data_IF_238678211627
#
_entry.id   IF_238678211627
#
_cell.length_a   1.000
_cell.length_b   1.000
_cell.length_c   1.000
_cell.angle_alpha   90.00
_cell.angle_beta   90.00
_cell.angle_gamma   90.00
#
_symmetry.space_group_name_H-M   'P 1'
#
loop_
_entity.id
_entity.type
_entity.pdbx_description
1 polymer ?
#
# COMPACT_ATOMS: atom_id res chain seq x y z
N UNK A 1 34.38 15.75 21.53
CA UNK A 1 34.85 14.11 21.85
C UNK A 1 34.00 14.24 23.53
N UNK A 2 32.89 13.84 23.07
CA UNK A 2 32.28 13.45 24.63
C UNK A 2 32.33 12.11 25.98
N UNK A 3 32.31 12.28 26.57
CA UNK A 3 33.00 11.47 27.28
C UNK A 3 32.30 10.32 27.49
N UNK A 4 32.51 8.74 27.21
CA UNK A 4 31.84 8.32 26.98
C UNK A 4 30.97 7.51 28.23
N UNK A 5 31.57 7.55 29.34
CA UNK A 5 31.57 6.92 31.08
C UNK A 5 30.77 7.64 31.65
N UNK A 6 30.11 8.97 31.29
CA UNK A 6 29.01 9.90 31.72
C UNK A 6 27.67 9.60 31.90
N UNK A 7 27.56 8.58 30.77
CA UNK A 7 26.26 7.91 29.93
C UNK A 7 25.64 6.82 30.78
N UNK A 8 24.70 7.12 31.93
CA UNK A 8 24.47 5.96 32.13
C UNK A 8 23.38 5.17 31.58
N UNK A 9 23.73 3.34 31.88
CA UNK A 9 23.15 2.57 30.95
C UNK A 9 21.75 2.81 31.30
N UNK A 10 20.96 2.92 29.71
CA UNK A 10 19.54 2.47 29.76
C UNK A 10 19.45 0.82 30.03
N UNK A 11 19.92 0.75 31.01
CA UNK A 11 19.75 -1.05 31.88
C UNK A 11 17.85 -1.01 31.73
N UNK A 12 17.67 -2.52 31.50
CA UNK A 12 16.30 -3.02 31.75
C UNK A 12 15.54 -2.85 30.49
N UNK A 13 15.69 -2.62 29.42
CA UNK A 13 14.76 -2.60 28.07
C UNK A 13 14.27 -3.81 27.97
N UNK A 14 15.20 -4.69 27.90
CA UNK A 14 14.43 -6.25 28.24
C UNK A 14 13.00 -6.43 28.85
N UNK A 15 12.50 -5.76 30.20
CA UNK A 15 11.43 -5.56 30.53
C UNK A 15 10.51 -4.79 30.51
N UNK A 16 9.09 -5.17 30.45
CA UNK A 16 8.12 -3.88 30.38
C UNK A 16 8.22 -3.11 31.00
N UNK A 17 8.57 -2.89 32.23
CA UNK A 17 8.51 -1.62 32.98
C UNK A 17 10.05 -0.77 33.01
N UNK A 18 10.71 -1.51 32.46
CA UNK A 18 12.17 -1.08 32.08
C UNK A 18 11.82 -0.44 30.52
N UNK A 19 11.11 -1.01 29.58
CA UNK A 19 10.93 -0.14 28.56
C UNK A 19 9.77 1.02 28.52
N UNK A 20 8.89 0.80 29.61
CA UNK A 20 7.78 1.61 29.51
C UNK A 20 8.55 2.93 30.09
N UNK A 21 9.48 3.00 31.60
CA UNK A 21 10.26 3.81 32.31
C UNK A 21 11.42 4.16 31.44
N UNK A 22 11.80 3.97 30.69
CA UNK A 22 12.76 4.72 29.71
C UNK A 22 12.63 5.92 28.64
N UNK A 23 10.89 4.69 27.99
CA UNK A 23 9.90 5.56 27.20
C UNK A 23 9.95 6.92 27.51
N UNK A 24 8.64 6.68 29.01
CA UNK A 24 8.68 7.62 29.78
C UNK A 24 9.84 9.08 29.91
N UNK A 25 10.58 8.51 30.47
CA UNK A 25 11.90 9.60 30.31
C UNK A 25 12.36 10.22 29.24
N UNK A 26 12.49 9.40 27.72
CA UNK A 26 12.09 9.91 26.92
C UNK A 26 11.35 10.79 26.40
N UNK A 27 10.09 10.75 26.38
CA UNK A 27 9.35 11.41 26.48
C UNK A 27 8.99 12.75 27.24
N UNK A 28 9.52 12.60 28.29
CA UNK A 28 9.77 14.00 29.50
C UNK A 28 10.94 14.83 29.12
N UNK A 29 12.00 14.30 28.33
CA UNK A 29 13.34 14.47 27.59
C UNK A 29 13.02 15.90 26.75
N UNK A 30 13.36 17.11 27.16
CA UNK A 30 12.93 18.62 26.24
C UNK A 30 13.42 18.53 25.06
N UNK A 31 14.14 17.60 24.09
CA UNK A 31 14.46 16.96 22.98
C UNK A 31 13.90 15.78 22.32
N UNK A 32 13.40 15.13 23.51
CA UNK A 32 12.22 13.36 23.08
C UNK A 32 13.19 12.56 22.34
N UNK A 33 12.75 12.45 21.62
CA UNK A 33 13.67 11.22 20.40
C UNK A 33 15.08 11.90 20.27
N UNK A 34 15.02 12.82 20.00
CA UNK A 34 16.13 13.58 19.32
C UNK A 34 17.23 13.62 20.51
N UNK A 35 16.66 13.80 21.61
CA UNK A 35 17.75 13.72 22.39
C UNK A 35 18.77 12.71 22.83
N UNK A 36 20.09 12.40 23.58
CA UNK A 36 21.19 11.27 23.55
C UNK A 36 20.47 10.40 24.06
N UNK A 37 19.39 10.37 25.15
CA UNK A 37 18.42 9.51 25.95
C UNK A 37 17.64 8.47 24.81
N UNK A 38 17.29 9.84 24.14
CA UNK A 38 16.16 8.85 22.92
C UNK A 38 17.24 7.96 21.89
N UNK A 39 17.96 8.68 21.31
CA UNK A 39 19.65 8.42 20.95
C UNK A 39 19.77 6.62 21.05
N UNK A 40 19.93 6.61 23.12
CA UNK A 40 20.12 5.38 23.40
C UNK A 40 19.39 4.66 23.51
N UNK A 41 18.31 4.83 24.10
CA UNK A 41 16.94 4.17 24.17
C UNK A 41 16.26 3.24 23.15
N UNK A 42 17.03 3.98 21.59
CA UNK A 42 16.60 3.11 19.85
C UNK A 42 17.85 1.98 20.06
N UNK A 43 18.76 2.39 20.25
CA UNK A 43 19.62 2.00 20.13
C UNK A 43 19.78 0.49 21.14
N UNK A 44 19.28 0.66 22.52
CA UNK A 44 19.30 -0.62 23.04
C UNK A 44 18.26 -1.69 22.87
N UNK A 45 17.24 -0.66 22.15
CA UNK A 45 16.05 -1.69 21.64
C UNK A 45 16.82 -2.51 20.63
N UNK A 46 17.62 -2.72 19.44
CA UNK A 46 18.23 -3.47 19.36
C UNK A 46 18.57 -4.69 20.47
N UNK A 47 19.16 -5.32 21.18
CA UNK A 47 19.60 -6.17 22.23
C UNK A 47 18.36 -6.84 22.53
N UNK A 48 17.66 -5.76 23.32
CA UNK A 48 16.31 -6.23 23.56
C UNK A 48 15.07 -6.78 22.93
N UNK A 49 15.10 -6.66 21.85
CA UNK A 49 14.37 -7.25 20.39
C UNK A 49 14.82 -8.94 20.06
N UNK A 50 16.50 -8.95 19.87
CA UNK A 50 17.33 -9.63 19.94
C UNK A 50 16.59 -11.18 21.12
N UNK A 51 16.39 -10.52 22.17
CA UNK A 51 16.17 -11.49 23.66
C UNK A 51 14.96 -12.01 23.37
N UNK A 52 13.71 -10.94 22.99
CA UNK A 52 12.05 -11.89 22.67
C UNK A 52 12.31 -12.42 21.31
N UNK A 53 12.50 -11.69 20.31
CA UNK A 53 12.29 -12.15 18.91
C UNK A 53 13.02 -13.43 18.65
N UNK A 54 12.80 -14.84 18.43
CA UNK A 54 13.11 -16.04 17.71
C UNK A 54 11.79 -16.33 17.07
N UNK A 55 11.34 -15.84 16.18
CA UNK A 55 10.58 -16.28 15.06
C UNK A 55 11.15 -16.45 13.62
N UNK A 56 10.90 -17.68 13.09
CA UNK A 56 11.80 -17.71 11.69
C UNK A 56 11.00 -17.18 10.56
N UNK A 57 9.83 -16.51 10.30
CA UNK A 57 9.01 -15.99 9.16
C UNK A 57 9.91 -14.93 9.12
N UNK A 58 10.14 -13.50 10.05
CA UNK A 58 10.75 -12.24 9.94
C UNK A 58 12.15 -12.72 10.77
N UNK A 59 12.88 -11.60 9.74
CA UNK A 59 14.58 -11.77 10.03
C UNK A 59 14.29 -10.90 11.80
N UNK A 60 15.37 -11.25 12.38
CA UNK A 60 15.75 -10.56 13.55
C UNK A 60 15.68 -8.67 13.21
N UNK A 61 16.82 -8.27 11.95
CA UNK A 61 17.05 -6.96 11.12
C UNK A 61 15.60 -6.10 11.30
N UNK A 62 14.68 -7.18 10.35
CA UNK A 62 13.49 -6.44 9.73
C UNK A 62 12.40 -6.18 11.47
N UNK A 63 11.66 -7.01 12.23
CA UNK A 63 11.82 -6.96 13.52
C UNK A 63 12.21 -5.96 14.43
N UNK A 64 13.29 -5.74 14.62
CA UNK A 64 14.59 -4.60 14.68
C UNK A 64 13.47 -3.38 14.95
N UNK A 65 13.82 -3.03 13.42
CA UNK A 65 13.76 -1.53 12.67
C UNK A 65 12.08 -1.54 12.51
N UNK A 66 11.05 -2.48 13.00
CA UNK A 66 9.95 -2.96 12.82
C UNK A 66 9.58 -2.00 14.43
N UNK A 67 10.50 -2.49 15.39
CA UNK A 67 9.91 -2.65 16.97
C UNK A 67 10.60 -0.90 17.18
N UNK A 68 11.60 -0.39 16.69
CA UNK A 68 11.73 0.70 16.45
C UNK A 68 11.16 1.83 15.95
N UNK A 69 10.69 1.46 14.92
CA UNK A 69 9.41 2.14 13.81
C UNK A 69 8.45 2.82 15.31
N UNK A 70 7.56 1.57 15.84
CA UNK A 70 6.84 1.43 16.49
C UNK A 70 6.98 2.45 18.12
N UNK A 71 8.16 1.98 18.79
CA UNK A 71 8.46 2.72 20.12
C UNK A 71 8.37 4.16 19.84
N UNK A 72 9.11 4.97 18.61
CA UNK A 72 9.72 5.87 18.34
C UNK A 72 8.24 6.90 17.76
N UNK A 73 7.59 5.91 17.35
CA UNK A 73 6.37 6.73 16.52
C UNK A 73 5.10 6.30 17.32
N UNK A 74 4.77 5.49 17.83
CA UNK A 74 3.89 5.26 19.04
C UNK A 74 3.96 5.39 20.93
N UNK A 75 5.11 6.21 21.40
CA UNK A 75 5.47 6.45 22.39
C UNK A 75 4.35 7.20 23.19
N UNK A 76 3.74 7.35 22.90
CA UNK A 76 2.83 7.73 23.54
C UNK A 76 1.67 6.91 24.05
N UNK A 77 1.28 6.70 22.55
CA UNK A 77 0.38 5.12 23.02
C UNK A 77 0.70 4.27 23.80
N UNK A 78 2.09 3.70 23.58
CA UNK A 78 2.24 3.00 24.40
C UNK A 78 2.54 2.79 25.82
N UNK A 79 3.02 4.13 26.44
CA UNK A 79 2.93 4.58 27.68
C UNK A 79 1.35 4.59 27.84
N UNK A 80 0.65 5.14 27.16
CA UNK A 80 -0.99 5.11 27.63
C UNK A 80 -1.40 4.24 28.11
N UNK A 81 -1.13 2.69 27.00
CA UNK A 81 -1.88 1.76 26.85
C UNK A 81 -1.12 1.09 28.21
N UNK A 82 0.10 1.18 28.66
CA UNK A 82 0.85 0.08 29.58
C UNK A 82 -0.01 1.22 30.87
N UNK A 83 -0.30 2.37 30.77
CA UNK A 83 -0.73 2.93 32.45
C UNK A 83 -2.46 2.32 32.28
N UNK A 84 -3.17 2.47 31.55
CA UNK A 84 -4.52 1.55 30.97
C UNK A 84 -4.36 0.37 31.67
N UNK A 85 -3.43 -0.24 31.46
CA UNK A 85 -2.88 -1.66 31.46
C UNK A 85 -1.92 -2.22 32.52
N UNK A 86 -2.00 -1.46 33.96
CA UNK A 86 -1.38 -1.98 35.14
C UNK A 86 -0.64 -3.93 34.94
N UNK A 87 0.43 -3.91 34.74
CA UNK A 87 0.50 -5.56 34.82
C UNK A 87 0.83 -6.03 33.38
N UNK A 88 0.26 -5.54 31.98
CA UNK A 88 0.23 -6.26 31.29
C UNK A 88 1.93 -6.47 30.56
N UNK A 89 2.04 -7.06 29.37
CA UNK A 89 3.12 -7.43 28.73
C UNK A 89 3.31 -6.14 27.63
N UNK A 90 3.90 -5.56 28.68
CA UNK A 90 4.25 -4.12 27.05
C UNK A 90 5.39 -4.76 26.11
N UNK A 91 5.69 -5.47 25.97
CA UNK A 91 6.71 -6.22 25.23
C UNK A 91 5.48 -6.86 24.27
N UNK A 92 5.19 -7.81 24.45
CA UNK A 92 3.97 -8.09 23.45
C UNK A 92 3.13 -7.41 22.97
N UNK A 93 3.01 -6.14 23.67
CA UNK A 93 2.11 -4.88 22.75
C UNK A 93 2.37 -4.65 21.60
N UNK A 94 4.06 -3.79 21.83
CA UNK A 94 5.41 -3.79 20.76
C UNK A 94 5.26 -4.72 20.02
N UNK A 95 5.69 -6.05 20.45
CA UNK A 95 5.78 -7.10 18.98
C UNK A 95 4.79 -6.82 18.45
N UNK A 96 3.42 -7.12 18.72
CA UNK A 96 2.21 -7.12 17.95
C UNK A 96 2.34 -6.28 17.05
N UNK A 97 2.09 -4.89 17.59
CA UNK A 97 2.77 -4.06 16.30
C UNK A 97 3.63 -3.77 15.84
N UNK A 98 4.74 -4.25 15.88
CA UNK A 98 5.71 -4.58 15.24
C UNK A 98 5.76 -5.66 14.00
N UNK A 99 4.90 -6.59 14.02
CA UNK A 99 4.39 -7.47 13.41
C UNK A 99 3.34 -6.73 12.69
N UNK A 100 2.50 -6.22 13.00
CA UNK A 100 1.58 -5.37 12.22
C UNK A 100 2.21 -4.41 10.81
N UNK A 101 3.24 -3.78 11.35
CA UNK A 101 3.94 -2.96 10.54
C UNK A 101 5.05 -4.07 9.32
N UNK A 102 5.85 -4.92 9.84
CA UNK A 102 6.22 -5.85 8.53
C UNK A 102 4.79 -6.74 7.63
N UNK A 103 4.39 -6.86 8.25
CA UNK A 103 2.81 -7.41 7.31
C UNK A 103 2.54 -6.52 6.59
N UNK A 104 2.21 -5.17 6.81
CA UNK A 104 2.02 -4.36 6.64
C UNK A 104 2.43 -4.34 4.94
N UNK A 105 4.08 -4.14 5.26
CA UNK A 105 4.69 -4.04 3.81
C UNK A 105 5.13 -5.27 3.48
N UNK A 106 4.97 -6.18 3.58
CA UNK A 106 4.41 -7.47 3.11
C UNK A 106 3.48 -7.57 2.35
N UNK A 107 2.14 -7.43 2.69
CA UNK A 107 0.81 -6.88 1.80
C UNK A 107 1.27 -5.97 0.61
N UNK A 108 1.73 -4.80 1.37
CA UNK A 108 2.05 -3.72 -0.05
C UNK A 108 2.84 -4.82 -0.91
N UNK A 109 3.74 -5.05 -0.57
CA UNK A 109 5.01 -6.03 -1.59
C UNK A 109 4.17 -6.99 -2.42
N UNK A 110 3.47 -7.48 -1.67
CA UNK A 110 2.56 -8.59 -2.15
C UNK A 110 1.29 -8.18 -2.83
N UNK A 111 1.21 -6.79 -2.54
CA UNK A 111 -0.04 -6.57 -3.39
C UNK A 111 0.29 -5.36 -4.70
N UNK A 112 1.81 -5.18 -4.73
CA UNK A 112 2.83 -4.57 -5.55
C UNK A 112 2.33 -2.78 -5.71
N UNK A 113 1.68 -2.37 -4.88
CA UNK A 113 0.79 -0.96 -5.06
C UNK A 113 -0.57 -0.86 -5.09
N UNK A 114 -1.33 -2.24 -5.83
CA UNK A 114 -2.87 -2.50 -5.74
C UNK A 114 -3.49 -1.37 -4.99
N UNK A 115 -2.69 -1.44 -3.79
CA UNK A 115 -3.77 -0.59 -2.65
C UNK A 115 -3.02 0.67 -2.46
N UNK A 116 -3.59 1.75 -2.59
CA UNK A 116 -3.36 3.18 -1.83
C UNK A 116 -3.28 2.41 -0.20
N UNK A 117 -3.17 3.45 0.75
CA UNK A 117 -3.03 3.35 1.95
C UNK A 117 -4.69 3.02 2.88
N UNK A 118 -5.65 3.57 2.31
CA UNK A 118 -6.70 3.31 2.49
C UNK A 118 -7.74 2.57 2.27
N UNK A 119 -6.86 1.37 1.21
CA UNK A 119 -8.05 0.22 0.91
C UNK A 119 -7.10 -1.13 0.46
N UNK A 120 -6.27 -0.96 1.35
CA UNK A 120 -5.14 -2.09 1.75
C UNK A 120 -6.30 -3.34 2.37
N UNK A 121 -7.32 -2.95 3.11
CA UNK A 121 -7.95 -3.67 4.39
C UNK A 121 -9.17 -4.36 3.28
N UNK A 122 -9.73 -3.52 2.50
CA UNK A 122 -10.87 -3.85 1.33
C UNK A 122 -10.07 -4.77 0.58
N UNK A 123 -9.09 -4.83 -0.08
CA UNK A 123 -8.37 -5.87 -0.94
C UNK A 123 -7.77 -6.73 -0.62
N UNK A 124 -7.48 -6.79 0.64
CA UNK A 124 -6.59 -8.09 1.70
C UNK A 124 -8.00 -9.49 2.11
N UNK A 125 -9.10 -8.53 2.87
CA UNK A 125 -10.16 -9.05 3.04
C UNK A 125 -10.89 -9.78 1.82
N UNK A 126 -10.85 -9.37 0.56
CA UNK A 126 -11.58 -9.87 -1.00
C UNK A 126 -10.59 -10.39 -1.20
N UNK A 127 -9.22 -10.48 -1.59
CA UNK A 127 -8.40 -11.63 -1.89
C UNK A 127 -8.11 -12.59 -0.96
N UNK A 128 -8.65 -12.57 0.10
CA UNK A 128 -8.48 -13.62 1.06
C UNK A 128 -7.13 -14.30 1.93
N UNK A 129 -6.31 -12.95 1.93
CA UNK A 129 -4.95 -13.06 2.53
C UNK A 129 -5.53 -12.36 4.36
N UNK A 130 -5.25 -13.70 5.17
CA UNK A 130 -5.34 -13.94 6.01
C UNK A 130 -3.94 -13.20 7.17
N UNK A 131 -4.07 -12.26 7.48
CA UNK A 131 -3.23 -11.31 8.42
C UNK A 131 -2.88 -12.18 9.60
N UNK A 132 -1.88 -12.24 9.87
CA UNK A 132 -0.71 -12.79 11.18
C UNK A 132 -1.52 -12.41 12.55
N UNK A 133 -1.65 -10.61 12.00
CA UNK A 133 -2.51 -9.73 13.43
C UNK A 133 -3.65 -9.18 13.08
N UNK A 134 -4.45 -8.35 14.03
CA UNK A 134 -5.76 -8.10 14.03
C UNK A 134 -5.51 -6.82 12.80
N UNK A 135 -6.31 -6.58 12.21
CA UNK A 135 -6.95 -5.45 11.20
C UNK A 135 -6.41 -3.98 12.09
N UNK A 136 -6.84 -4.03 13.18
CA UNK A 136 -6.30 -2.93 14.31
C UNK A 136 -5.24 -2.57 14.61
N UNK A 137 -4.49 -3.97 14.22
CA UNK A 137 -2.71 -3.72 14.29
C UNK A 137 -1.67 -2.97 13.49
N UNK A 138 -2.72 -2.92 12.60
CA UNK A 138 -2.22 -2.93 10.86
C UNK A 138 -2.56 -1.24 10.44
N UNK A 139 -3.30 -0.68 11.48
CA UNK A 139 -3.81 0.51 11.28
C UNK A 139 -2.38 1.80 10.75
N UNK A 140 -2.13 3.09 10.16
CA UNK A 140 -1.48 3.61 10.51
C UNK A 140 -1.92 5.23 10.58
N UNK A 141 -1.19 6.06 11.47
CA UNK A 141 -1.63 7.44 11.69
C UNK A 141 -1.28 8.20 10.34
N UNK A 142 -2.32 8.98 9.70
CA UNK A 142 -2.69 9.63 8.42
C UNK A 142 -1.15 10.41 8.46
N UNK A 143 -0.55 9.23 7.47
CA UNK A 143 0.60 10.43 6.71
C UNK A 143 -0.14 10.53 5.69
N UNK A 144 0.08 12.36 5.18
CA UNK A 144 -0.20 13.12 4.24
C UNK A 144 -0.33 12.47 2.97
N UNK A 145 -1.29 12.21 2.32
CA UNK A 145 -1.33 11.77 0.97
C UNK A 145 -1.38 12.68 0.41
N UNK A 146 -0.53 12.98 0.65
CA UNK A 146 0.25 14.12 -1.09
C UNK A 146 1.00 12.96 -2.03
N UNK A 147 -0.28 12.35 -2.88
CA UNK A 147 0.23 11.96 -3.91
C UNK A 147 0.89 12.73 -4.83
N UNK A 148 1.84 13.02 -5.90
CA UNK A 148 2.58 13.46 -6.64
C UNK A 148 1.83 14.15 -8.00
N UNK A 149 0.37 14.15 -7.61
CA UNK A 149 -0.31 14.71 -8.76
C UNK A 149 -1.30 16.04 -7.96
N UNK A 150 -0.48 16.39 -7.08
CA UNK A 150 -1.40 17.58 -6.17
C UNK A 150 -1.83 18.81 -7.31
N UNK A 151 -0.86 18.73 -8.51
CA UNK A 151 -1.25 20.08 -9.60
C UNK A 151 -1.04 19.71 -10.93
N UNK A 152 -1.81 18.43 -11.36
CA UNK A 152 -2.23 17.72 -12.40
C UNK A 152 -3.79 17.86 -12.54
N UNK A 153 -4.56 18.38 -13.47
CA UNK A 153 -5.58 18.49 -13.45
C UNK A 153 -6.70 17.64 -12.43
N UNK A 154 -7.61 17.78 -11.65
CA UNK A 154 -7.88 17.03 -10.90
C UNK A 154 -9.10 16.25 -11.42
N UNK A 155 -9.72 14.84 -10.68
CA UNK A 155 -10.49 13.91 -12.31
C UNK A 155 -12.17 14.35 -11.66
N UNK A 156 -12.12 15.36 -10.64
CA UNK A 156 -13.81 14.98 -10.28
C UNK A 156 -15.31 15.72 -10.96
N UNK A 157 -14.77 15.91 -11.68
CA UNK A 157 -16.19 16.65 -12.79
C UNK A 157 -17.09 14.83 -13.24
N UNK A 158 -16.48 13.68 -12.83
CA UNK A 158 -17.62 12.53 -12.94
C UNK A 158 -17.24 11.88 -12.04
N UNK A 159 -17.03 12.40 -10.75
CA UNK A 159 -17.15 11.61 -9.14
C UNK A 159 -18.58 11.46 -8.57
N UNK A 160 -19.35 12.96 -8.92
CA UNK A 160 -20.62 13.09 -8.96
C UNK A 160 -21.77 11.76 -9.72
N UNK A 161 -21.03 11.31 -10.60
CA UNK A 161 -22.10 10.01 -11.14
C UNK A 161 -21.60 9.28 -10.17
N UNK A 162 -22.88 8.81 -10.07
CA UNK A 162 -23.29 7.72 -9.27
C UNK A 162 -22.48 6.50 -9.69
N UNK A 163 -21.29 6.23 -8.93
CA UNK A 163 -19.78 5.01 -9.75
C UNK A 163 -20.53 3.68 -8.37
N UNK A 164 -21.13 3.26 -8.76
CA UNK A 164 -22.11 1.41 -7.75
C UNK A 164 -20.50 0.68 -7.86
N UNK A 165 -19.43 0.60 -8.36
CA UNK A 165 -18.33 -0.05 -7.81
C UNK A 165 -17.69 0.53 -6.59
N UNK A 166 -16.71 -0.88 -5.84
CA UNK A 166 -16.19 -0.59 -4.52
C UNK A 166 -14.99 -0.08 -4.64
N UNK A 167 -14.24 0.11 -5.53
CA UNK A 167 -13.06 0.72 -5.94
C UNK A 167 -13.03 2.27 -6.85
N UNK A 168 -12.83 3.31 -5.80
CA UNK A 168 -12.84 4.36 -6.09
C UNK A 168 -11.29 5.05 -7.23
N UNK A 169 -11.32 6.40 -7.75
CA UNK A 169 -10.02 6.80 -7.88
C UNK A 169 -9.37 6.55 -6.70
N UNK A 170 -9.37 7.32 -6.00
CA UNK A 170 -8.57 7.61 -4.60
C UNK A 170 -8.02 6.32 -3.93
N UNK A 171 -8.69 5.08 -4.75
CA UNK A 171 -8.15 3.67 -4.00
C UNK A 171 -6.72 2.79 -4.82
N UNK A 172 -6.34 3.60 -6.00
CA UNK A 172 -5.59 3.22 -7.17
C UNK A 172 -4.17 3.09 -6.53
N UNK A 173 -3.58 3.83 -5.51
CA UNK A 173 -1.98 4.21 -5.35
C UNK A 173 -1.20 4.70 -6.47
N UNK A 174 0.22 4.92 -6.46
CA UNK A 174 0.74 5.81 -7.02
C UNK A 174 1.34 4.68 -8.69
N UNK A 175 1.15 3.29 -8.40
CA UNK A 175 1.34 2.44 -9.74
C UNK A 175 0.43 2.14 -10.64
N UNK A 176 -0.39 2.56 -10.17
CA UNK A 176 -2.16 2.21 -10.78
C UNK A 176 -2.09 3.51 -11.36
N UNK A 177 -2.19 4.63 -10.50
CA UNK A 177 -2.34 6.03 -10.72
C UNK A 177 -1.30 6.43 -12.64
N UNK A 178 -0.09 5.42 -12.13
CA UNK A 178 0.60 5.91 -13.33
C UNK A 178 0.50 5.07 -14.45
N UNK A 179 -0.56 3.49 -14.30
CA UNK A 179 -0.77 3.33 -15.88
C UNK A 179 -2.12 4.54 -15.81
N UNK A 180 -2.97 4.95 -15.54
CA UNK A 180 -4.11 5.78 -15.79
C UNK A 180 -3.04 7.24 -16.54
N UNK A 181 -2.33 8.00 -15.82
CA UNK A 181 -1.57 9.02 -16.75
C UNK A 181 -1.27 8.54 -18.20
N UNK A 182 -0.43 7.06 -18.11
CA UNK A 182 0.40 6.67 -19.37
C UNK A 182 -1.07 6.54 -20.21
N UNK A 183 -2.04 5.53 -19.97
CA UNK A 183 -3.07 5.90 -20.69
C UNK A 183 -3.54 7.13 -21.23
N UNK A 184 -4.00 8.17 -20.42
CA UNK A 184 -4.21 9.37 -20.69
C UNK A 184 -3.30 9.92 -21.73
N UNK A 185 -2.07 10.28 -21.30
CA UNK A 185 -1.15 10.44 -22.46
C UNK A 185 -0.64 9.58 -24.07
N UNK A 186 -1.39 8.69 -23.64
CA UNK A 186 -1.59 7.75 -24.92
C UNK A 186 -2.75 8.36 -25.74
N UNK A 187 -3.64 8.87 -24.99
CA UNK A 187 -5.29 9.53 -25.86
C UNK A 187 -6.16 9.07 -25.43
N UNK A 188 -6.66 8.04 -24.65
CA UNK A 188 -7.44 7.51 -23.79
C UNK A 188 -7.87 9.00 -22.84
N UNK A 189 -9.75 9.22 -23.31
CA UNK A 189 -9.91 9.76 -21.97
C UNK A 189 -10.21 9.96 -20.92
N UNK A 190 -10.07 11.02 -20.14
CA UNK A 190 -9.68 10.91 -18.54
C UNK A 190 -10.73 9.64 -17.62
N UNK A 191 -11.99 9.96 -18.19
CA UNK A 191 -12.82 9.26 -17.12
C UNK A 191 -12.84 7.69 -17.54
N UNK A 192 -13.06 7.20 -19.07
CA UNK A 192 -12.70 5.93 -19.10
C UNK A 192 -11.19 4.88 -18.36
N UNK A 193 -10.69 5.86 -18.46
CA UNK A 193 -8.74 5.80 -17.74
C UNK A 193 -9.05 5.44 -16.51
N UNK A 194 -9.26 6.07 -15.57
CA UNK A 194 -9.55 5.97 -14.22
C UNK A 194 -10.77 5.23 -14.14
N UNK A 195 -12.12 5.33 -14.50
CA UNK A 195 -12.70 4.19 -14.28
C UNK A 195 -12.57 2.99 -14.50
N UNK A 196 -12.34 2.77 -15.43
CA UNK A 196 -11.57 1.45 -16.06
C UNK A 196 -11.15 0.75 -16.11
N UNK A 197 -9.88 1.59 -14.85
CA UNK A 197 -9.05 0.95 -14.45
C UNK A 197 -9.49 0.76 -12.90
N UNK A 198 -10.02 1.34 -12.46
CA UNK A 198 -11.47 1.25 -10.96
C UNK A 198 -11.75 0.04 -11.02
N UNK A 199 -12.69 -0.64 -12.54
CA UNK A 199 -13.31 -2.23 -12.80
C UNK A 199 -12.42 -3.13 -12.99
N UNK A 200 -11.33 -2.73 -13.74
CA UNK A 200 -10.73 -3.92 -14.04
C UNK A 200 -9.98 -4.22 -13.10
N UNK A 201 -9.81 -3.76 -11.87
CA UNK A 201 -9.04 -4.21 -10.63
C UNK A 201 -10.08 -4.64 -9.54
N UNK A 202 -10.97 -4.44 -9.56
CA UNK A 202 -12.31 -5.06 -9.20
C UNK A 202 -12.57 -6.37 -9.56
N UNK A 203 -12.64 -6.58 -11.15
CA UNK A 203 -12.50 -7.51 -12.01
C UNK A 203 -10.93 -8.76 -11.81
N UNK A 204 -10.09 -8.33 -11.33
CA UNK A 204 -8.72 -8.61 -10.95
C UNK A 204 -8.71 -9.60 -9.69
N UNK A 205 -9.24 -8.66 -8.63
CA UNK A 205 -9.69 -9.25 -7.25
C UNK A 205 -11.09 -10.22 -6.96
N UNK A 206 -12.44 -9.53 -7.77
CA UNK A 206 -13.03 -10.63 -7.82
C UNK A 206 -12.62 -11.91 -8.44
N UNK A 207 -12.88 -13.42 -7.57
CA UNK A 207 -13.37 -14.77 -8.04
C UNK A 207 -11.83 -15.46 -8.91
N UNK A 208 -11.55 -16.28 -9.16
CA UNK A 208 -10.28 -17.32 -9.87
C UNK A 208 -9.45 -16.69 -10.38
N UNK A 209 -8.33 -16.37 -10.41
CA UNK A 209 -7.13 -15.99 -10.91
C UNK A 209 -6.88 -16.40 -12.47
N UNK A 210 -7.51 -17.10 -13.19
CA UNK A 210 -7.38 -18.22 -14.09
C UNK A 210 -8.78 -17.23 -15.18
N UNK A 211 -9.58 -16.84 -14.56
CA UNK A 211 -11.24 -16.33 -15.36
C UNK A 211 -10.77 -14.76 -15.14
N UNK A 212 -9.84 -14.19 -14.66
CA UNK A 212 -9.48 -12.58 -14.89
C UNK A 212 -10.01 -11.84 -16.25
N UNK A 213 -8.69 -12.51 -17.06
CA UNK A 213 -9.18 -11.81 -18.78
C UNK A 213 -10.52 -12.33 -19.16
N UNK A 214 -11.33 -13.09 -18.57
CA UNK A 214 -12.76 -13.61 -19.22
C UNK A 214 -13.56 -12.83 -18.81
N UNK A 215 -13.34 -12.35 -17.22
CA UNK A 215 -14.33 -11.38 -16.43
C UNK A 215 -14.21 -10.31 -17.17
N UNK A 216 -13.54 -9.65 -17.55
CA UNK A 216 -13.03 -8.43 -18.46
C UNK A 216 -13.75 -8.25 -19.54
N UNK A 217 -13.25 -9.42 -20.54
CA UNK A 217 -14.47 -9.38 -21.41
C UNK A 217 -15.42 -9.31 -21.04
N UNK A 218 -16.16 -10.51 -20.64
CA UNK A 218 -17.38 -10.75 -20.10
C UNK A 218 -18.49 -9.22 -19.69
N UNK A 219 -17.67 -8.50 -18.49
CA UNK A 219 -18.41 -6.87 -18.39
C UNK A 219 -17.78 -6.04 -19.51
N UNK A 220 -17.51 -6.30 -20.42
CA UNK A 220 -17.00 -5.34 -21.69
C UNK A 220 -18.00 -5.64 -22.41
N UNK A 221 -19.06 -6.74 -22.82
CA UNK A 221 -19.56 -6.91 -23.29
C UNK A 221 -21.29 -6.53 -23.06
N UNK A 222 -21.54 -6.37 -21.64
CA UNK A 222 -22.72 -6.14 -21.23
C UNK A 222 -22.86 -5.74 -19.32
N UNK A 223 -21.63 -5.72 -19.34
CA UNK A 223 -21.30 -4.84 -17.75
C UNK A 223 -21.07 -3.45 -17.60
N UNK A 224 -19.98 -2.55 -17.06
CA UNK A 224 -19.72 -1.21 -16.29
C UNK A 224 -18.71 -1.26 -17.86
N UNK A 225 -17.96 -1.76 -17.81
CA UNK A 225 -16.84 -1.38 -19.17
C UNK A 225 -16.87 -1.13 -20.46
N UNK A 226 -18.36 -1.76 -20.64
CA UNK A 226 -19.29 -1.82 -21.33
C UNK A 226 -19.68 -0.59 -21.89
N UNK A 227 -20.55 0.00 -20.59
CA UNK A 227 -21.38 1.35 -20.46
C UNK A 227 -19.98 2.54 -20.09
N UNK A 228 -18.80 2.17 -19.78
CA UNK A 228 -17.28 3.44 -20.93
C UNK A 228 -17.19 3.05 -21.76
N UNK A 229 -17.48 2.24 -22.51
CA UNK A 229 -17.02 2.34 -23.79
C UNK A 229 -16.13 1.21 -24.03
N UNK A 230 -15.93 0.99 -23.08
CA UNK A 230 -14.54 -0.30 -23.77
C UNK A 230 -14.84 -1.56 -24.18
N UNK A 231 -14.09 -1.98 -25.32
CA UNK A 231 -14.17 -3.74 -26.13
C UNK A 231 -13.67 -4.81 -24.80
N UNK A 232 -14.09 -5.55 -25.78
CA UNK A 232 -13.74 -6.82 -24.82
C UNK A 232 -12.50 -6.94 -25.06
N UNK A 233 -11.58 -6.67 -26.12
CA UNK A 233 -10.24 -7.20 -26.86
C UNK A 233 -9.51 -5.77 -25.71
N UNK A 234 -10.17 -4.84 -25.89
CA UNK A 234 -9.56 -3.91 -24.59
C UNK A 234 -9.53 -4.01 -23.28
N UNK A 235 -10.57 -4.46 -22.65
CA UNK A 235 -10.59 -4.88 -21.49
C UNK A 235 -9.88 -6.13 -21.38
N UNK A 236 -9.50 -7.12 -21.80
CA UNK A 236 -8.88 -8.28 -21.84
C UNK A 236 -7.44 -7.99 -21.95
N UNK A 237 -6.81 -6.66 -22.66
CA UNK A 237 -5.26 -6.21 -22.55
C UNK A 237 -5.34 -5.53 -21.27
N UNK A 238 -6.27 -4.63 -20.79
CA UNK A 238 -6.01 -3.41 -19.68
C UNK A 238 -6.02 -4.68 -18.54
N UNK A 239 -6.88 -5.40 -18.59
CA UNK A 239 -5.98 -6.66 -17.40
C UNK A 239 -4.81 -7.31 -17.55
N UNK A 240 -4.19 -7.43 -18.55
CA UNK A 240 -3.32 -7.83 -19.22
C UNK A 240 -1.87 -6.87 -18.67
N UNK A 241 -2.00 -5.74 -18.66
CA UNK A 241 -1.32 -4.18 -18.28
C UNK A 241 -1.55 -4.21 -16.40
N UNK A 242 -2.42 -4.46 -16.30
CA UNK A 242 -2.84 -4.58 -14.11
C UNK A 242 -2.14 -5.92 -13.75
N UNK A 243 -2.46 -7.07 -14.13
CA UNK A 243 -2.20 -8.33 -13.80
C UNK A 243 -1.06 -9.24 -14.42
N UNK A 244 -0.13 -9.17 -15.76
CA UNK A 244 0.42 -9.33 -16.23
C UNK A 244 -0.62 -10.44 -17.40
N UNK A 245 -0.03 -11.35 -17.87
CA UNK A 245 -0.77 -11.96 -19.09
C UNK A 245 -0.06 -13.66 -18.30
N UNK A 246 -1.25 -14.89 -18.29
CA UNK A 246 -0.80 -15.91 -18.01
C UNK A 246 -0.42 -16.28 -18.86
N UNK A 247 0.57 -16.05 -20.17
CA UNK A 247 1.75 -17.03 -20.99
C UNK A 247 2.93 -16.36 -20.90
N UNK A 248 3.30 -14.89 -20.08
CA UNK A 248 4.05 -14.37 -19.67
C UNK A 248 4.51 -14.19 -18.01
N UNK A 249 3.45 -14.54 -17.84
CA UNK A 249 3.38 -14.31 -16.08
C UNK A 249 3.80 -13.00 -15.64
N UNK A 250 3.09 -12.86 -13.85
CA UNK A 250 2.77 -11.41 -13.54
C UNK A 250 4.16 -10.70 -13.73
N UNK A 251 5.31 -10.96 -13.91
CA UNK A 251 5.85 -9.97 -14.13
C UNK A 251 5.92 -9.18 -15.27
N UNK A 252 5.19 -9.80 -16.31
CA UNK A 252 4.95 -8.99 -17.45
C UNK A 252 3.97 -7.92 -17.29
N UNK A 253 3.13 -7.33 -16.27
CA UNK A 253 2.80 -6.44 -16.14
C UNK A 253 2.86 -4.90 -16.39
N UNK A 254 2.40 -3.97 -17.06
CA UNK A 254 2.69 -2.64 -17.06
C UNK A 254 2.99 -1.78 -15.64
N UNK A 255 1.79 -2.49 -15.16
CA UNK A 255 1.94 -1.85 -13.62
C UNK A 255 3.37 -1.92 -12.77
N UNK A 256 3.99 -3.11 -12.76
CA UNK A 256 5.18 -3.65 -12.55
C UNK A 256 6.53 -2.88 -13.32
N UNK A 257 6.51 -2.95 -14.71
CA UNK A 257 7.09 -1.96 -15.41
C UNK A 257 7.50 -0.86 -14.69
N UNK A 258 5.82 0.29 -14.90
CA UNK A 258 6.28 1.37 -14.19
C UNK A 258 6.91 1.52 -13.06
N UNK A 259 6.38 0.70 -11.91
CA UNK A 259 7.01 0.95 -10.70
C UNK A 259 8.26 0.84 -10.33
N UNK A 260 8.97 -0.19 -11.17
CA UNK A 260 10.36 -0.57 -11.82
C UNK A 260 11.15 0.84 -12.16
N UNK A 261 10.28 1.54 -12.79
CA UNK A 261 11.43 2.30 -13.85
C UNK A 261 11.94 1.81 -15.19
N UNK A 262 11.17 0.32 -15.25
CA UNK A 262 11.61 -0.60 -16.94
C UNK A 262 10.96 -0.56 -17.86
N UNK A 263 11.87 -0.28 -18.76
CA UNK A 263 11.13 -0.28 -20.12
C UNK A 263 10.15 -1.14 -20.99
N UNK A 264 9.40 -0.89 -21.45
CA UNK A 264 7.80 -1.61 -21.88
C UNK A 264 8.44 -2.59 -22.82
N UNK A 265 8.28 -3.83 -22.67
CA UNK A 265 8.56 -4.90 -23.48
C UNK A 265 7.55 -4.65 -24.85
N UNK A 266 7.78 -5.17 -26.11
CA UNK A 266 7.40 -5.07 -27.08
C UNK A 266 5.19 -5.94 -27.31
N UNK A 267 4.76 -6.57 -25.86
CA UNK A 267 4.08 -7.16 -25.39
C UNK A 267 3.10 -6.07 -25.27
N UNK A 268 3.72 -5.49 -24.07
CA UNK A 268 3.29 -4.34 -22.80
C UNK A 268 2.80 -3.30 -23.72
N UNK A 269 3.51 -3.11 -24.68
CA UNK A 269 3.40 -1.68 -26.03
C UNK A 269 1.83 -2.18 -26.68
N UNK A 270 1.94 -3.28 -27.28
CA UNK A 270 0.61 -3.87 -27.74
C UNK A 270 -0.88 -3.88 -26.98
N UNK A 271 -0.18 -4.17 -25.70
CA UNK A 271 -1.69 -4.37 -24.84
C UNK A 271 -1.97 -2.60 -24.79
N UNK A 272 -1.12 -2.07 -24.88
CA UNK A 272 -1.71 -0.22 -24.80
C UNK A 272 -2.30 -0.02 -26.15
N UNK A 273 -1.79 -0.14 -27.14
CA UNK A 273 -2.58 -0.32 -28.44
C UNK A 273 -3.78 -0.78 -28.33
N UNK A 274 -3.88 -1.93 -28.10
CA UNK A 274 -5.37 -2.73 -27.73
C UNK A 274 -6.07 -2.00 -27.20
N UNK A 275 -5.79 -1.25 -25.77
CA UNK A 275 -6.48 -0.42 -25.01
C UNK A 275 -7.04 0.52 -26.04
N UNK A 276 -6.17 1.59 -26.64
CA UNK A 276 -6.35 2.83 -27.78
C UNK A 276 -7.42 2.90 -28.19
N UNK A 277 -7.21 1.59 -29.08
CA UNK A 277 -7.81 1.11 -30.18
C UNK A 277 -9.19 1.02 -29.86
N UNK A 278 -9.85 0.25 -28.66
CA UNK A 278 -10.81 -0.06 -27.89
C UNK A 278 -11.82 0.32 -26.82
N UNK A 279 -10.50 1.80 -26.49
CA UNK A 279 -11.42 2.45 -25.45
C UNK A 279 -11.86 3.97 -26.41
N UNK A 280 -12.92 4.85 -25.24
CA UNK A 280 -13.26 5.88 -25.96
C UNK A 280 -11.61 7.02 -26.01
N UNK A 281 -11.54 7.72 -26.73
CA UNK A 281 -10.32 8.65 -26.74
C UNK A 281 -10.97 9.91 -27.00
N UNK A 282 -9.63 10.87 -26.88
CA UNK A 282 -10.22 12.06 -26.97
C UNK A 282 -9.98 12.67 -28.31
N UNK A 283 -9.79 12.81 -29.01
CA UNK A 283 -9.89 12.70 -30.41
C UNK A 283 -11.41 12.43 -31.16
N UNK A 284 -12.02 11.12 -30.61
CA UNK A 284 -13.60 10.46 -31.38
C UNK A 284 -14.28 11.76 -30.55
N UNK A 285 -14.58 12.55 -29.62
CA UNK A 285 -15.60 13.51 -29.54
C UNK A 285 -16.18 14.63 -30.77
N UNK A 286 -15.41 14.93 -31.76
CA UNK A 286 -15.88 16.08 -32.80
C UNK A 286 -16.94 14.92 -33.87
N UNK A 287 -16.83 13.98 -33.93
CA UNK A 287 -17.70 13.18 -34.82
C UNK A 287 -18.61 12.98 -34.68
N UNK A 288 -19.33 13.16 -33.33
CA UNK A 288 -21.00 12.57 -33.16
C UNK A 288 -21.54 14.06 -32.71
N UNK A 289 -20.98 15.29 -32.67
CA UNK A 289 -21.64 16.38 -33.02
C UNK A 289 -21.81 17.69 -34.78
N UNK A 290 -21.66 16.08 -35.36
CA UNK A 290 -21.51 16.87 -36.65
C UNK A 290 -22.98 16.42 -37.69
#
# INVERSE_FOLDING_TARGET
>A
MIDVDELGAVGGLETSEGLVAAVSAVLDAPAGWESVLGWRVACGLCEATAQRWHSPRWGLEEMTDAVRLVVLTRSEDLVGWAGAHSGADVWAWVLRHALGVLQREWLLDRLGGLTGDSNLWRLVEHVGLRPVVGWEDLAWPELDQSSVLAEAELPWAWADREWPGEVHPWDLGPALESVVALLIALGVRPEPAWLGTCRILELAVDGERDRRHTRARTDAEGGWLRELGISPAAAGAWMSIVTGSRRLGAASAVTLALRDGAELLAAQEAWLVEVLLGAPTIAGADVAAA
#
